data_IF_753658826798
#
_entry.id   IF_753658826798
#
_cell.length_a   1.000
_cell.length_b   1.000
_cell.length_c   1.000
_cell.angle_alpha   90.00
_cell.angle_beta   90.00
_cell.angle_gamma   90.00
#
_symmetry.space_group_name_H-M   'P 1'
#
loop_
_entity.id
_entity.type
_entity.pdbx_description
1 polymer ?
#
# COMPACT_ATOMS: atom_id res chain seq x y z
N UNK A 1 -6.60 -13.32 -23.13
CA UNK A 1 -5.86 -14.03 -24.02
C UNK A 1 -6.03 -15.73 -23.27
N UNK A 2 -6.73 -16.37 -24.44
CA UNK A 2 -7.64 -17.59 -24.05
C UNK A 2 -6.36 -18.34 -24.23
N UNK A 3 -5.17 -18.32 -24.46
CA UNK A 3 -4.55 -19.43 -25.27
C UNK A 3 -3.30 -20.08 -24.16
N UNK A 4 -2.78 -18.84 -23.17
CA UNK A 4 -1.77 -18.90 -21.69
C UNK A 4 -2.62 -18.20 -20.67
N UNK A 5 -2.60 -19.10 -19.93
CA UNK A 5 -3.32 -18.49 -18.52
C UNK A 5 -1.94 -18.12 -17.37
N UNK A 6 -0.66 -18.09 -18.31
CA UNK A 6 0.42 -17.84 -17.39
C UNK A 6 0.91 -16.38 -17.65
N UNK A 7 0.33 -15.95 -19.04
CA UNK A 7 0.32 -14.98 -19.26
C UNK A 7 -0.38 -13.47 -19.53
N UNK A 8 -1.61 -13.75 -18.64
CA UNK A 8 -2.63 -13.44 -18.49
C UNK A 8 -2.74 -12.59 -17.56
N UNK A 9 -3.63 -11.37 -16.85
CA UNK A 9 -3.82 -11.03 -15.71
C UNK A 9 -3.49 -11.39 -14.58
N UNK A 10 -2.64 -10.83 -13.52
CA UNK A 10 -2.03 -12.12 -12.62
C UNK A 10 -3.35 -11.52 -11.01
N UNK A 11 -3.97 -12.17 -10.58
CA UNK A 11 -4.29 -12.39 -9.87
C UNK A 11 -3.58 -12.33 -8.12
N UNK A 12 -3.25 -11.53 -7.85
CA UNK A 12 -2.43 -11.32 -6.56
C UNK A 12 -3.81 -11.64 -5.25
N UNK A 13 -3.03 -12.70 -4.23
CA UNK A 13 -4.23 -13.05 -3.18
C UNK A 13 -3.84 -12.35 -1.64
N UNK A 14 -2.13 -11.74 -1.46
CA UNK A 14 -1.50 -11.10 -0.72
C UNK A 14 -2.25 -9.71 -0.34
N UNK A 15 -2.17 -9.03 0.99
CA UNK A 15 -2.59 -7.89 0.55
C UNK A 15 -1.53 -6.45 0.30
N UNK A 16 -0.48 -7.07 0.99
CA UNK A 16 0.40 -6.16 0.61
C UNK A 16 0.35 -5.98 -0.95
N UNK A 17 0.31 -6.79 -2.11
CA UNK A 17 0.36 -7.15 -3.32
C UNK A 17 -0.39 -6.85 -4.25
N UNK A 18 -2.03 -6.35 -3.78
CA UNK A 18 -2.83 -5.95 -3.56
C UNK A 18 -2.85 -4.50 -3.82
N UNK A 19 -2.53 -4.20 -2.05
CA UNK A 19 -2.04 -2.57 -2.42
C UNK A 19 -0.92 -2.02 -3.19
N UNK A 20 0.22 -2.84 -3.92
CA UNK A 20 1.26 -2.92 -4.92
C UNK A 20 0.61 -2.24 -6.29
N UNK A 21 -0.51 -3.66 -6.42
CA UNK A 21 -1.29 -3.34 -7.54
C UNK A 21 -2.11 -2.16 -7.79
N UNK A 22 -2.79 -1.67 -7.02
CA UNK A 22 -3.36 0.01 -6.45
C UNK A 22 -2.79 0.56 -7.32
N UNK A 23 -1.33 0.92 -6.54
CA UNK A 23 -0.85 2.15 -6.50
C UNK A 23 0.08 1.93 -8.14
N UNK A 24 0.31 0.92 -8.36
CA UNK A 24 0.83 0.55 -9.64
C UNK A 24 -0.10 1.22 -11.05
N UNK A 25 -1.53 1.29 -10.60
CA UNK A 25 -2.47 1.78 -11.14
C UNK A 25 -2.63 3.16 -11.39
N UNK A 26 -2.09 4.00 -10.15
CA UNK A 26 -2.15 5.39 -10.37
C UNK A 26 -0.93 6.14 -10.91
N UNK A 27 0.38 4.93 -11.12
CA UNK A 27 1.61 5.84 -11.83
C UNK A 27 2.01 5.80 -13.11
N UNK A 28 2.12 6.19 -14.10
CA UNK A 28 2.76 5.59 -15.71
C UNK A 28 3.91 4.69 -15.23
N UNK A 29 3.86 3.61 -14.66
CA UNK A 29 4.46 2.44 -14.64
C UNK A 29 5.57 2.53 -15.83
N UNK A 30 4.72 2.43 -16.93
CA UNK A 30 5.53 1.86 -18.40
C UNK A 30 7.05 2.43 -18.38
N UNK A 31 6.62 3.74 -17.79
CA UNK A 31 7.97 4.93 -18.10
C UNK A 31 8.94 4.78 -17.39
N UNK A 32 10.16 5.26 -17.62
CA UNK A 32 11.60 4.74 -16.63
C UNK A 32 11.02 5.59 -15.16
N UNK A 33 10.71 6.55 -15.35
CA UNK A 33 10.71 7.49 -14.17
C UNK A 33 8.99 6.92 -12.82
N UNK A 34 8.32 6.34 -13.81
CA UNK A 34 7.55 5.53 -13.06
C UNK A 34 7.96 4.02 -12.65
N UNK A 35 8.91 3.05 -13.20
CA UNK A 35 9.19 2.37 -12.74
C UNK A 35 10.39 2.51 -11.47
N UNK A 36 10.98 3.74 -11.17
CA UNK A 36 11.59 4.60 -10.21
C UNK A 36 11.06 4.55 -9.31
N UNK A 37 9.72 5.06 -8.83
CA UNK A 37 9.14 5.57 -8.53
C UNK A 37 8.29 4.30 -7.39
N UNK A 38 8.37 2.50 -8.73
CA UNK A 38 7.74 1.50 -7.76
C UNK A 38 9.07 1.25 -6.79
N UNK A 39 10.24 1.43 -7.71
CA UNK A 39 11.58 0.53 -6.91
C UNK A 39 11.90 1.63 -5.43
N UNK A 40 10.73 2.80 -4.99
CA UNK A 40 11.23 3.19 -4.06
C UNK A 40 9.67 2.79 -3.07
N UNK A 41 9.47 2.18 -3.59
CA UNK A 41 7.87 1.57 -2.91
C UNK A 41 7.84 0.03 -1.83
N UNK A 42 8.26 -0.04 -1.10
CA UNK A 42 8.47 -1.29 -0.31
C UNK A 42 7.01 -1.45 0.78
N UNK A 43 6.25 -2.60 0.36
CA UNK A 43 4.92 -3.11 0.96
C UNK A 43 5.02 -4.18 1.45
N UNK A 44 5.08 -4.40 2.77
CA UNK A 44 5.23 -5.61 3.51
C UNK A 44 3.83 -5.98 4.12
N UNK A 45 3.87 -7.50 4.41
CA UNK A 45 2.19 -7.58 5.02
C UNK A 45 3.12 -8.03 6.31
N UNK A 46 2.16 -7.40 7.73
CA UNK A 46 2.92 -7.06 8.97
C UNK A 46 3.88 -6.26 8.87
N UNK A 47 4.78 -6.29 10.08
CA UNK A 47 5.98 -5.74 10.80
C UNK A 47 7.35 -6.62 10.78
N UNK A 48 8.31 -6.60 9.91
CA UNK A 48 8.89 -7.62 9.90
C UNK A 48 10.00 -7.10 10.86
N UNK A 49 11.48 -7.72 11.62
CA UNK A 49 12.27 -6.99 12.00
C UNK A 49 13.43 -6.58 11.30
N UNK A 50 13.39 -5.47 10.47
CA UNK A 50 14.21 -4.03 11.22
C UNK A 50 13.03 -3.40 11.17
N UNK A 51 11.94 -3.03 10.63
CA UNK A 51 11.07 -1.77 10.78
C UNK A 51 10.27 -1.80 11.97
N UNK A 52 10.54 -2.56 12.65
CA UNK A 52 9.67 -2.50 13.94
C UNK A 52 9.99 -1.60 14.83
N UNK A 53 11.79 -1.02 14.99
CA UNK A 53 12.10 -0.17 16.03
C UNK A 53 12.13 1.35 15.26
N UNK A 54 11.91 1.01 14.18
CA UNK A 54 11.28 2.41 13.46
C UNK A 54 10.25 3.48 13.79
N UNK A 55 9.97 4.61 14.13
CA UNK A 55 8.60 5.22 13.68
C UNK A 55 7.98 5.10 12.70
N UNK A 56 6.73 4.90 13.23
CA UNK A 56 5.80 4.33 12.45
C UNK A 56 5.01 5.69 11.90
N UNK A 57 4.97 5.99 10.98
CA UNK A 57 4.18 7.28 10.23
C UNK A 57 3.08 6.84 9.25
N UNK A 58 1.57 7.99 10.23
CA UNK A 58 0.64 7.60 9.50
C UNK A 58 0.06 8.95 8.17
N UNK A 59 -0.63 8.52 7.57
CA UNK A 59 -1.57 9.41 6.58
C UNK A 59 -2.90 9.69 6.87
N UNK A 60 -2.68 11.21 7.85
CA UNK A 60 -4.33 11.38 8.37
C UNK A 60 -5.03 11.81 7.69
N UNK A 61 -4.95 12.03 6.67
CA UNK A 61 -6.06 12.12 4.79
C UNK A 61 -6.51 10.52 4.88
N UNK A 62 -5.38 9.61 4.47
CA UNK A 62 -6.39 8.09 4.38
C UNK A 62 -6.87 7.49 5.67
N UNK A 63 -7.10 8.01 7.00
CA UNK A 63 -7.90 7.02 7.94
C UNK A 63 -9.26 7.18 7.48
N UNK A 64 -9.40 5.78 7.98
CA UNK A 64 -10.98 5.22 8.19
C UNK A 64 -11.88 6.49 9.01
N UNK A 65 -11.47 6.49 10.25
CA UNK A 65 -12.66 6.89 11.37
C UNK A 65 -12.55 8.83 10.55
N UNK A 66 -11.65 8.83 10.00
CA UNK A 66 -12.10 10.42 9.71
C UNK A 66 -13.01 10.74 8.74
N UNK A 67 -12.62 10.39 7.55
CA UNK A 67 -13.33 9.89 6.41
C UNK A 67 -14.52 9.46 6.01
N UNK A 68 -14.97 8.18 6.89
CA UNK A 68 -16.10 7.73 6.72
C UNK A 68 -16.93 7.80 8.13
N UNK A 69 -18.29 8.21 7.94
CA UNK A 69 -19.13 7.78 8.72
C UNK A 69 -19.29 6.42 9.68
N UNK A 70 -19.51 6.68 10.90
CA UNK A 70 -19.12 4.88 11.75
C UNK A 70 -20.57 3.85 11.10
N UNK A 71 -21.67 4.66 11.11
CA UNK A 71 -22.12 3.46 10.71
C UNK A 71 -22.48 3.06 9.37
N UNK A 72 -21.69 3.42 8.56
CA UNK A 72 -21.04 2.83 7.62
C UNK A 72 -20.46 1.51 6.98
N UNK A 73 -21.02 0.72 6.78
CA UNK A 73 -20.38 -0.85 6.96
C UNK A 73 -19.16 -0.85 5.54
N UNK A 74 -17.79 -1.27 6.01
CA UNK A 74 -16.56 -1.62 5.25
C UNK A 74 -16.07 -2.96 5.17
N UNK A 75 -16.09 -3.31 4.15
CA UNK A 75 -15.29 -4.38 3.60
C UNK A 75 -14.12 -4.97 4.18
N UNK A 76 -13.87 -4.84 5.26
CA UNK A 76 -12.10 -5.20 5.73
C UNK A 76 -11.22 -5.95 4.77
N UNK A 77 -11.37 -6.12 3.79
CA UNK A 77 -10.82 -7.19 2.82
C UNK A 77 -9.00 -7.63 2.79
N UNK A 78 -8.69 -6.21 3.07
CA UNK A 78 -7.43 -5.85 3.27
C UNK A 78 -7.28 -5.81 5.04
N UNK A 79 -8.19 -6.12 5.58
CA UNK A 79 -7.96 -6.27 6.92
C UNK A 79 -8.34 -7.54 7.46
N UNK A 80 -6.78 -8.31 7.88
CA UNK A 80 -6.49 -9.32 8.67
C UNK A 80 -7.59 -9.15 10.01
N UNK A 81 -8.17 -9.68 10.33
CA UNK A 81 -9.53 -9.76 11.33
C UNK A 81 -9.11 -10.11 12.89
N UNK A 82 -7.47 -10.52 12.60
CA UNK A 82 -6.83 -10.53 14.09
C UNK A 82 -5.64 -10.05 15.04
N UNK A 83 -5.38 -8.77 14.28
CA UNK A 83 -4.73 -7.70 14.86
C UNK A 83 -5.38 -6.66 15.14
N UNK A 84 -4.50 -6.09 15.95
CA UNK A 84 -5.65 -5.20 16.91
C UNK A 84 -5.51 -3.61 16.16
N UNK A 85 -6.33 -2.62 16.67
CA UNK A 85 -6.48 -1.61 15.94
C UNK A 85 -5.57 -0.67 15.98
N UNK A 86 -4.21 -0.39 16.30
CA UNK A 86 -2.90 -0.14 15.93
C UNK A 86 -1.81 -1.28 15.06
N UNK A 87 -2.51 -1.92 14.51
CA UNK A 87 -1.37 -2.68 13.62
C UNK A 87 -1.79 -2.29 11.90
N UNK A 88 -2.85 -1.78 11.76
CA UNK A 88 -3.27 -0.80 10.13
C UNK A 88 -2.65 -0.04 9.53
N UNK A 89 -1.15 0.36 9.78
CA UNK A 89 -0.13 0.88 9.32
C UNK A 89 0.59 0.08 8.09
N UNK A 90 0.02 -0.01 7.24
CA UNK A 90 0.69 -0.58 6.06
C UNK A 90 1.65 0.74 5.80
N UNK A 91 3.13 0.04 6.13
CA UNK A 91 3.87 1.26 5.82
C UNK A 91 4.70 1.04 4.68
N UNK A 92 4.31 2.40 3.82
CA UNK A 92 4.84 2.77 2.82
C UNK A 92 6.02 3.32 3.29
N UNK A 93 7.31 2.65 3.43
CA UNK A 93 8.71 2.95 3.58
C UNK A 93 9.01 3.50 1.92
N UNK A 94 9.08 5.08 1.51
CA UNK A 94 10.41 5.46 0.63
C UNK A 94 11.44 5.51 1.46
N UNK A 95 12.65 4.78 0.96
CA UNK A 95 13.54 4.92 1.26
C UNK A 95 14.60 6.49 0.94
N UNK A 96 14.22 7.27 1.21
CA UNK A 96 14.39 9.01 0.41
C UNK A 96 14.08 9.45 1.65
N UNK A 97 14.56 10.34 2.22
CA UNK A 97 14.55 10.90 3.27
C UNK A 97 14.30 12.85 2.82
N UNK A 98 13.72 12.76 1.38
CA UNK A 98 13.16 13.90 0.70
C UNK A 98 11.39 14.04 1.29
N UNK A 99 11.42 15.47 2.09
CA UNK A 99 10.49 15.95 2.43
C UNK A 99 9.58 16.17 1.30
N UNK A 100 8.51 15.87 1.24
CA UNK A 100 7.23 15.92 0.33
C UNK A 100 7.21 17.42 0.23
N UNK A 101 7.98 18.00 -1.56
CA UNK A 101 7.09 18.86 -2.11
C UNK A 101 6.19 18.93 -1.84
N UNK A 102 5.74 19.97 -1.21
CA UNK A 102 4.53 20.91 -1.27
C UNK A 102 4.44 21.31 -3.10
N UNK A 103 2.83 20.47 -3.91
CA UNK A 103 2.97 21.03 -4.79
C UNK A 103 1.93 22.35 -4.64
N UNK A 104 2.77 23.53 -5.21
CA UNK A 104 2.06 24.46 -4.87
C UNK A 104 1.21 24.70 -6.30
#
# INVERSE_FOLDING_TARGET
MNTNPSRGPYHFRAPSRIFWRTVRGMLPHKTKRGQAALERLKVLDGIPPPYDKKKRMVVPAALKVVRLKPTRKVSSRLQNKLVGPQDWQMMVYSHDGLRMPQCR
#
